data_IF_472348731988
#
_entry.id   IF_472348731988
#
_cell.length_a   1.000
_cell.length_b   1.000
_cell.length_c   1.000
_cell.angle_alpha   90.00
_cell.angle_beta   90.00
_cell.angle_gamma   90.00
#
_symmetry.space_group_name_H-M   'P 1'
#
loop_
_entity.id
_entity.type
_entity.pdbx_description
1 polymer ?
#
# COMPACT_ATOMS: atom_id res chain seq x y z
N UNK A 1 -10.99 -4.94 -4.19
CA UNK A 1 -10.68 -3.77 -5.32
C UNK A 1 -11.20 -2.84 -5.01
N UNK A 2 -12.26 -2.67 -4.66
CA UNK A 2 -12.80 -1.60 -4.10
C UNK A 2 -12.00 -0.21 -3.81
N UNK A 3 -11.21 -0.58 -3.23
CA UNK A 3 -10.34 0.71 -2.42
C UNK A 3 -9.69 1.26 -3.23
N UNK A 4 -8.84 -0.12 -4.05
CA UNK A 4 -7.79 0.26 -5.37
C UNK A 4 -8.50 1.57 -6.29
N UNK A 5 -9.57 1.32 -6.88
CA UNK A 5 -10.71 1.69 -7.87
C UNK A 5 -10.90 3.35 -7.34
N UNK A 6 -11.47 3.54 -5.82
CA UNK A 6 -11.46 4.70 -4.94
C UNK A 6 -9.90 5.40 -5.31
N UNK A 7 -8.85 4.78 -5.03
CA UNK A 7 -7.63 5.15 -5.14
C UNK A 7 -7.53 6.21 -6.71
N UNK A 8 -7.98 5.20 -7.42
CA UNK A 8 -7.88 5.71 -9.09
C UNK A 8 -8.98 6.93 -8.90
N UNK A 9 -10.31 7.01 -8.39
CA UNK A 9 -10.66 8.02 -8.51
C UNK A 9 -10.30 9.11 -7.78
N UNK A 10 -10.26 9.50 -6.54
CA UNK A 10 -10.00 10.41 -5.76
C UNK A 10 -8.35 11.11 -6.19
N UNK A 11 -7.73 10.47 -6.86
CA UNK A 11 -6.58 10.94 -7.61
C UNK A 11 -6.88 12.24 -8.79
N UNK A 12 -8.06 11.39 -9.65
CA UNK A 12 -9.04 12.09 -10.84
C UNK A 12 -9.33 13.29 -10.31
N UNK A 13 -9.82 12.95 -9.37
CA UNK A 13 -10.38 14.29 -8.40
C UNK A 13 -9.95 15.49 -7.76
N UNK A 14 -7.95 14.73 -7.96
CA UNK A 14 -6.94 15.54 -6.79
C UNK A 14 -7.15 15.68 -5.21
N UNK A 15 -8.12 14.73 -5.08
CA UNK A 15 -8.12 14.62 -3.48
C UNK A 15 -6.60 14.19 -2.84
N UNK A 16 -6.01 15.07 -1.87
CA UNK A 16 -5.15 14.41 -1.49
C UNK A 16 -5.42 14.72 0.26
N UNK A 17 -5.96 13.23 1.11
CA UNK A 17 -6.31 12.62 2.10
C UNK A 17 -5.27 13.01 2.96
N UNK A 18 -5.62 14.15 3.98
CA UNK A 18 -4.15 14.54 5.12
C UNK A 18 -4.75 13.58 6.03
N UNK A 19 -5.82 13.28 7.06
CA UNK A 19 -6.49 12.31 7.99
C UNK A 19 -7.64 11.85 7.78
N UNK A 20 -7.10 10.28 7.98
CA UNK A 20 -8.08 9.73 7.60
C UNK A 20 -8.79 9.01 8.86
N UNK A 21 -9.98 9.11 9.10
CA UNK A 21 -10.61 8.46 10.55
C UNK A 21 -11.14 7.41 10.23
N UNK A 22 -10.64 6.34 11.39
CA UNK A 22 -11.37 4.90 11.52
C UNK A 22 -12.85 4.78 11.40
N UNK A 23 -13.43 3.62 11.10
CA UNK A 23 -14.76 3.53 11.27
C UNK A 23 -15.18 3.45 12.45
N UNK A 24 -15.95 4.69 13.05
CA UNK A 24 -16.88 4.05 14.78
C UNK A 24 -18.56 3.44 14.37
N UNK A 25 -18.69 2.23 14.69
CA UNK A 25 -19.94 2.30 14.64
C UNK A 25 -20.84 2.15 15.35
N UNK A 26 -21.68 3.18 14.86
CA UNK A 26 -22.82 3.45 15.91
C UNK A 26 -24.28 2.57 16.18
N UNK A 27 -24.87 2.31 17.09
CA UNK A 27 -25.88 1.35 17.36
C UNK A 27 -26.64 1.79 16.85
N UNK A 28 -27.87 0.69 16.06
CA UNK A 28 -28.90 1.14 15.11
C UNK A 28 -28.78 1.54 14.10
N UNK A 29 -27.55 1.79 13.27
CA UNK A 29 -27.47 1.93 11.62
C UNK A 29 -27.30 0.52 11.23
N UNK A 30 -27.49 0.72 9.47
CA UNK A 30 -26.84 -0.21 8.85
C UNK A 30 -25.83 -0.64 8.69
N UNK A 31 -24.99 0.45 8.44
CA UNK A 31 -23.69 0.30 8.30
C UNK A 31 -22.78 -0.87 9.43
N UNK A 32 -23.12 -0.28 10.90
CA UNK A 32 -22.75 -0.87 11.96
C UNK A 32 -22.89 -2.50 11.66
N UNK A 33 -24.38 -2.72 11.32
CA UNK A 33 -25.27 -4.52 11.59
C UNK A 33 -24.54 -4.89 9.88
N UNK A 34 -23.85 -4.29 8.48
CA UNK A 34 -22.97 -4.62 7.95
C UNK A 34 -21.85 -4.82 8.16
N UNK A 35 -21.17 -3.86 9.25
CA UNK A 35 -19.70 -3.79 9.93
C UNK A 35 -19.47 -5.50 10.50
N UNK A 36 -20.52 -5.78 11.57
CA UNK A 36 -20.43 -6.61 12.33
C UNK A 36 -20.57 -8.12 12.31
N UNK A 37 -21.55 -8.28 11.04
CA UNK A 37 -22.51 -9.47 10.40
C UNK A 37 -21.53 -9.47 9.17
N UNK A 38 -20.64 -8.81 8.36
CA UNK A 38 -20.28 -9.22 6.97
C UNK A 38 -21.24 -9.00 6.31
N UNK A 39 -22.65 -9.04 6.17
CA UNK A 39 -23.75 -9.18 5.21
C UNK A 39 -24.53 -7.97 5.09
N UNK A 40 -24.65 -7.64 4.33
CA UNK A 40 -26.51 -6.37 3.85
C UNK A 40 -27.49 -7.11 3.68
N UNK A 41 -28.14 -6.51 5.64
CA UNK A 41 -28.93 -7.09 6.10
C UNK A 41 -30.60 -7.79 4.84
N UNK A 42 -30.57 -6.46 4.13
CA UNK A 42 -31.92 -6.65 3.24
C UNK A 42 -32.06 -7.83 2.25
N UNK A 43 -30.18 -8.04 1.62
CA UNK A 43 -30.27 -8.48 0.52
C UNK A 43 -29.42 -9.74 1.31
N UNK A 44 -29.02 -9.82 1.92
CA UNK A 44 -28.27 -11.01 2.41
C UNK A 44 -26.64 -11.10 1.76
N UNK A 45 -25.95 -10.30 0.71
CA UNK A 45 -24.91 -10.32 -0.54
C UNK A 45 -24.10 -10.31 1.35
N UNK A 46 -22.62 -10.70 0.98
CA UNK A 46 -21.46 -10.74 1.82
C UNK A 46 -20.98 -9.74 1.59
N UNK A 47 -20.66 -8.55 2.09
CA UNK A 47 -19.95 -7.35 2.19
C UNK A 47 -18.81 -7.53 3.07
N UNK A 48 -17.92 -7.28 2.17
CA UNK A 48 -16.56 -7.70 2.16
C UNK A 48 -16.30 -6.16 3.82
N UNK A 49 -15.77 -6.61 4.66
CA UNK A 49 -15.27 -5.61 5.82
C UNK A 49 -13.67 -5.85 6.02
N UNK A 50 -12.73 -4.82 6.68
CA UNK A 50 -11.60 -5.13 7.31
C UNK A 50 -11.50 -5.20 8.68
N UNK A 51 -11.40 -6.36 9.42
CA UNK A 51 -11.70 -6.67 10.42
C UNK A 51 -9.50 -6.69 11.36
N UNK A 52 -8.61 -7.43 10.20
CA UNK A 52 -7.42 -7.43 11.05
C UNK A 52 -6.91 -6.28 10.55
N UNK A 53 -5.58 -5.58 11.56
CA UNK A 53 -4.77 -4.66 11.48
C UNK A 53 -4.26 -4.66 9.69
N UNK A 54 -4.23 -6.03 9.64
CA UNK A 54 -3.08 -6.26 8.13
C UNK A 54 -4.09 -5.52 7.44
N UNK A 55 -5.07 -6.28 7.30
CA UNK A 55 -6.09 -5.73 6.29
C UNK A 55 -7.02 -4.15 6.17
N UNK A 56 -6.90 -3.56 7.51
CA UNK A 56 -7.08 -2.40 7.39
C UNK A 56 -5.86 -1.18 6.91
N UNK A 57 -4.01 -1.76 7.26
CA UNK A 57 -3.54 -1.06 7.03
C UNK A 57 -3.12 -0.99 5.11
N UNK A 58 -3.91 -2.39 4.87
CA UNK A 58 -3.40 -2.90 3.03
C UNK A 58 -4.94 -2.38 2.13
N UNK A 59 -5.89 -1.67 2.86
CA UNK A 59 -6.99 -0.84 2.44
C UNK A 59 -6.28 0.76 2.95
N UNK A 60 -5.66 1.06 4.27
CA UNK A 60 -5.30 2.75 4.44
C UNK A 60 -4.40 3.30 3.33
N UNK A 61 -3.89 2.09 3.01
CA UNK A 61 -1.81 3.31 2.02
C UNK A 61 -2.90 3.22 0.81
N UNK A 62 -3.95 2.95 0.37
CA UNK A 62 -4.35 3.81 -0.95
C UNK A 62 -5.03 5.18 -0.88
N UNK A 63 -5.79 5.41 -0.09
CA UNK A 63 -5.55 7.19 0.39
C UNK A 63 -4.66 7.70 0.51
N UNK A 64 -3.34 7.53 0.62
CA UNK A 64 -2.17 7.95 0.41
C UNK A 64 -0.86 7.45 -0.82
N UNK A 65 -2.06 7.40 -1.53
CA UNK A 65 -1.14 6.65 -3.15
C UNK A 65 0.27 8.03 -3.45
N UNK A 66 -0.50 9.23 -3.07
CA UNK A 66 0.40 10.21 -3.25
C UNK A 66 1.95 10.33 -2.94
N UNK A 67 1.95 9.23 -1.63
CA UNK A 67 3.03 9.61 -0.77
C UNK A 67 4.27 8.51 -1.33
N UNK A 68 5.38 8.59 -1.28
CA UNK A 68 6.47 8.04 -2.03
C UNK A 68 6.97 6.83 -1.20
N UNK A 69 6.26 6.40 0.35
CA UNK A 69 6.58 5.39 1.09
C UNK A 69 5.53 4.15 0.46
N UNK A 70 4.41 4.76 0.34
CA UNK A 70 2.91 3.45 0.19
C UNK A 70 3.40 3.26 -1.32
N UNK A 71 3.80 3.68 -2.14
CA UNK A 71 4.16 3.65 -3.68
C UNK A 71 4.31 1.88 -4.07
N UNK A 72 5.30 1.80 -3.08
CA UNK A 72 6.15 0.27 -3.15
C UNK A 72 4.61 -0.84 -2.73
N UNK A 73 4.56 -0.67 -1.46
CA UNK A 73 3.16 -1.24 -1.30
C UNK A 73 2.13 -1.56 -1.88
N UNK A 74 1.00 -0.57 -2.37
CA UNK A 74 -0.01 -0.39 -3.53
C UNK A 74 0.43 -1.48 -4.67
N UNK A 75 1.83 -0.88 -5.16
CA UNK A 75 1.94 -1.70 -6.41
C UNK A 75 1.94 -3.30 -6.07
N UNK A 76 2.78 -4.13 -5.05
CA UNK A 76 2.55 -4.99 -4.09
C UNK A 76 1.15 -5.43 -4.16
N UNK A 77 0.42 -5.18 -3.59
CA UNK A 77 -1.08 -5.23 -3.71
C UNK A 77 -2.24 -5.36 -4.89
N UNK A 78 -1.92 -4.29 -5.51
CA UNK A 78 -2.26 -4.49 -7.01
C UNK A 78 -1.79 -5.33 -7.94
N UNK A 79 -0.91 -5.86 -7.94
CA UNK A 79 0.23 -6.94 -8.87
C UNK A 79 -0.64 -8.17 -7.75
N UNK A 80 -0.62 -8.59 -6.56
CA UNK A 80 -1.37 -9.74 -6.16
C UNK A 80 -2.74 -10.05 -6.42
N UNK A 81 -3.48 -8.70 -6.65
CA UNK A 81 -4.88 -9.00 -7.12
C UNK A 81 -4.82 -8.74 -8.61
N UNK A 82 -3.88 -8.96 -9.19
CA UNK A 82 -3.79 -8.56 -10.93
C UNK A 82 -4.27 -7.53 -11.38
N UNK A 83 -4.42 -6.74 -11.10
CA UNK A 83 -4.90 -5.14 -11.35
C UNK A 83 -3.97 -4.16 -11.41
N UNK A 84 -3.24 -4.87 -12.48
CA UNK A 84 -2.17 -3.88 -13.31
C UNK A 84 -2.22 -2.37 -14.03
N UNK A 85 -3.99 -2.72 -14.50
CA UNK A 85 -4.44 -1.28 -15.18
C UNK A 85 -4.48 -0.15 -14.61
N UNK A 86 -4.25 -0.20 -12.33
CA UNK A 86 -5.30 0.48 -11.54
C UNK A 86 -3.37 1.25 -11.16
N UNK A 87 -2.40 0.27 -11.84
CA UNK A 87 -0.94 1.05 -11.42
C UNK A 87 -0.24 2.08 -12.48
N UNK A 88 -1.10 1.84 -13.63
CA UNK A 88 -1.13 3.11 -14.68
C UNK A 88 -1.77 4.02 -14.23
N UNK A 89 -3.10 4.18 -13.79
CA UNK A 89 -3.71 5.01 -13.41
C UNK A 89 -3.01 5.96 -12.66
N UNK A 90 -2.91 5.07 -11.45
CA UNK A 90 -2.23 5.92 -9.73
C UNK A 90 -0.90 6.53 -10.65
N UNK A 91 0.23 5.78 -10.82
CA UNK A 91 1.35 6.06 -10.94
C UNK A 91 2.27 6.33 -12.53
N UNK A 92 1.30 6.26 -14.07
CA UNK A 92 1.34 6.69 -14.99
C UNK A 92 2.48 6.02 -15.42
N UNK A 93 2.89 5.81 -16.56
CA UNK A 93 4.14 5.06 -17.31
C UNK A 93 5.45 5.37 -16.60
N UNK A 94 5.61 6.10 -16.00
CA UNK A 94 7.06 6.49 -15.15
C UNK A 94 7.07 5.72 -13.55
N UNK A 95 5.93 4.89 -13.67
CA UNK A 95 5.62 3.87 -12.43
C UNK A 95 6.97 3.19 -11.98
N UNK A 96 7.91 2.76 -13.21
CA UNK A 96 8.97 1.98 -13.26
C UNK A 96 10.10 2.66 -12.91
N UNK A 97 10.21 3.54 -12.57
CA UNK A 97 11.67 4.15 -11.89
C UNK A 97 12.56 3.41 -10.88
N UNK A 98 13.24 2.76 -10.93
CA UNK A 98 13.87 1.63 -9.84
C UNK A 98 14.31 2.42 -8.76
N UNK A 99 13.87 2.62 -7.38
CA UNK A 99 14.09 3.36 -6.69
C UNK A 99 15.83 3.98 -6.82
N UNK A 100 16.07 5.35 -6.67
CA UNK A 100 16.98 5.62 -6.49
C UNK A 100 18.29 4.81 -5.81
N UNK A 101 19.22 4.45 -6.94
CA UNK A 101 20.28 3.98 -6.76
C UNK A 101 20.61 4.67 -4.99
N UNK A 102 20.68 4.20 -4.28
CA UNK A 102 21.53 4.78 -3.14
C UNK A 102 23.02 4.86 -3.49
N UNK A 103 23.58 6.38 -3.47
CA UNK A 103 24.89 6.40 -4.21
C UNK A 103 25.53 6.71 -3.05
N UNK A 104 25.97 4.91 -2.76
CA UNK A 104 26.75 4.54 -2.29
C UNK A 104 28.40 5.31 -2.23
N UNK A 105 28.63 5.72 -0.89
CA UNK A 105 29.77 6.97 -1.51
C UNK A 105 31.00 5.80 -1.68
N UNK A 106 31.59 6.83 -2.51
CA UNK A 106 32.96 5.85 -3.06
C UNK A 106 33.86 5.47 -2.07
N UNK A 107 33.53 5.90 -0.25
CA UNK A 107 34.16 6.01 0.50
C UNK A 107 33.42 4.36 1.14
N UNK A 108 32.05 4.28 1.16
CA UNK A 108 31.68 3.27 1.74
C UNK A 108 31.95 1.90 0.87
N UNK A 109 31.93 2.25 -0.15
CA UNK A 109 32.53 1.20 -1.41
C UNK A 109 33.95 0.83 -0.71
N UNK A 110 34.97 1.47 -0.70
CA UNK A 110 36.48 0.91 -0.15
C UNK A 110 36.47 0.11 1.01
N UNK A 111 35.46 0.90 2.20
CA UNK A 111 35.09 0.32 3.50
C UNK A 111 34.61 -1.35 3.20
N UNK A 112 33.43 -1.53 2.50
CA UNK A 112 32.90 -2.30 2.29
C UNK A 112 34.04 -4.18 1.22
N UNK A 113 34.75 -3.25 0.87
CA UNK A 113 35.71 -4.20 0.13
C UNK A 113 36.98 -4.32 0.95
N UNK A 114 37.44 -3.60 1.70
CA UNK A 114 38.54 -3.91 2.86
C UNK A 114 37.62 -4.88 3.79
N UNK A 115 37.00 -4.85 4.43
CA UNK A 115 36.11 -5.30 5.18
C UNK A 115 36.05 -6.97 4.87
N UNK A 116 35.71 -6.89 3.33
CA UNK A 116 35.92 -8.69 3.21
C UNK A 116 36.60 -9.63 2.71
N UNK A 117 37.63 -8.37 2.12
CA UNK A 117 39.13 -8.99 2.01
C UNK A 117 39.73 -9.16 3.93
N UNK A 118 39.47 -8.67 4.69
CA UNK A 118 39.69 -9.00 6.28
C UNK A 118 39.13 -10.41 6.29
N UNK A 119 37.95 -10.42 6.39
CA UNK A 119 37.07 -11.67 6.66
C UNK A 119 37.30 -12.70 5.72
N UNK A 120 37.76 -13.13 4.50
CA UNK A 120 38.41 -14.16 3.56
C UNK A 120 40.07 -14.42 3.96
N UNK A 121 40.71 -13.01 4.46
CA UNK A 121 42.00 -13.40 5.17
C UNK A 121 42.15 -14.12 6.57
N UNK A 122 41.31 -14.37 7.20
CA UNK A 122 40.58 -14.77 9.17
C UNK A 122 40.23 -16.31 8.79
N UNK A 123 39.92 -16.45 7.33
CA UNK A 123 39.37 -17.92 6.82
C UNK A 123 40.54 -18.73 6.82
N UNK A 124 41.25 -18.49 6.32
CA UNK A 124 42.50 -19.68 5.84
C UNK A 124 43.65 -19.57 6.94
#
# INVERSE_FOLDING_TARGET
TDMAELAAITKNLHFHLEQVQDFTPTPMTLATEMYYTGYHPYTLEKVYTAHTKEQKLAQRQFFFWYKPETRRQIIRELNRIGRKDLIEKLFGKEGFSPAPRQNISRYDRHRYKRENMEQHRRKG
#
